data_IF_205577087074
#
_entry.id   IF_205577087074
#
_cell.length_a   1.000
_cell.length_b   1.000
_cell.length_c   1.000
_cell.angle_alpha   90.00
_cell.angle_beta   90.00
_cell.angle_gamma   90.00
#
_symmetry.space_group_name_H-M   'P 1'
#
loop_
_entity.id
_entity.type
_entity.pdbx_description
1 polymer ?
#
# COMPACT_ATOMS: atom_id res chain seq x y z
N UNK A 1 7.84 24.24 -2.83
CA UNK A 1 8.70 23.28 -3.47
C UNK A 1 9.37 22.27 -2.80
N UNK A 2 9.32 21.00 -3.66
CA UNK A 2 10.32 19.80 -3.04
C UNK A 2 11.45 19.73 -3.83
N UNK A 3 12.53 18.98 -3.31
CA UNK A 3 13.47 18.61 -4.17
C UNK A 3 13.19 17.01 -4.30
N UNK A 4 13.31 16.52 -5.15
CA UNK A 4 13.56 14.95 -5.74
C UNK A 4 14.59 13.95 -6.13
N UNK A 5 15.26 13.15 -5.34
CA UNK A 5 17.02 12.53 -5.37
C UNK A 5 15.85 11.67 -7.27
N UNK A 6 16.68 11.51 -7.92
CA UNK A 6 16.40 11.55 -9.49
C UNK A 6 17.33 9.94 -9.23
N UNK A 7 17.24 8.56 -9.32
CA UNK A 7 18.05 7.69 -9.57
C UNK A 7 18.45 7.47 -11.07
N UNK A 8 20.04 7.27 -11.51
CA UNK A 8 20.28 7.46 -12.87
C UNK A 8 19.67 5.67 -13.26
N UNK A 9 18.91 6.17 -14.12
CA UNK A 9 18.36 4.92 -15.19
C UNK A 9 17.58 5.74 -16.23
N UNK A 10 17.44 5.00 -17.37
CA UNK A 10 16.65 5.25 -18.39
C UNK A 10 15.07 5.50 -18.72
N UNK A 11 14.69 6.87 -18.97
CA UNK A 11 13.17 7.55 -18.39
C UNK A 11 12.19 5.91 -19.03
N UNK A 12 12.79 5.45 -20.16
CA UNK A 12 12.08 4.39 -21.09
C UNK A 12 11.46 3.24 -20.14
N UNK A 13 12.37 3.28 -18.92
CA UNK A 13 11.74 1.70 -17.91
C UNK A 13 11.64 1.80 -16.80
N UNK A 14 10.73 1.41 -16.18
CA UNK A 14 9.59 1.48 -15.08
C UNK A 14 11.10 1.61 -13.86
N UNK A 15 10.26 2.63 -13.26
CA UNK A 15 11.45 3.37 -12.00
C UNK A 15 11.68 2.45 -11.20
N UNK A 16 11.02 1.34 -11.16
CA UNK A 16 11.24 0.14 -10.04
C UNK A 16 10.78 -1.13 -10.25
N UNK A 17 11.50 -1.81 -9.40
CA UNK A 17 11.75 -3.51 -10.11
C UNK A 17 10.34 -3.93 -9.96
N UNK A 18 10.00 -5.08 -10.34
CA UNK A 18 8.91 -5.83 -10.14
C UNK A 18 9.19 -7.04 -9.67
N UNK A 19 8.37 -7.37 -8.64
CA UNK A 19 8.96 -8.63 -7.16
C UNK A 19 7.65 -8.68 -6.31
N UNK A 20 7.95 -9.34 -4.93
CA UNK A 20 7.42 -9.32 -3.78
C UNK A 20 7.90 -8.03 -3.17
N UNK A 21 7.28 -7.52 -2.25
CA UNK A 21 7.42 -6.45 -1.64
C UNK A 21 8.43 -6.95 -0.96
N UNK A 22 9.95 -5.74 -0.64
CA UNK A 22 10.66 -6.34 0.28
C UNK A 22 11.64 -7.35 0.12
N UNK A 23 11.27 -8.02 -1.08
CA UNK A 23 12.34 -9.22 -1.37
C UNK A 23 13.67 -8.97 -1.43
N UNK A 24 13.47 -7.33 -1.82
CA UNK A 24 15.33 -7.30 -2.37
C UNK A 24 15.61 -5.75 -1.57
N UNK A 25 15.00 -5.91 -0.34
CA UNK A 25 15.73 -5.00 0.95
C UNK A 25 17.22 -5.01 1.21
N UNK A 26 17.96 -3.75 1.39
CA UNK A 26 19.23 -4.13 1.64
C UNK A 26 19.65 -4.54 3.02
N UNK A 27 20.52 -5.06 3.68
CA UNK A 27 21.12 -5.13 5.00
C UNK A 27 20.65 -3.83 5.82
N UNK A 28 20.29 -3.88 6.85
CA UNK A 28 19.97 -2.58 7.93
C UNK A 28 18.60 -2.82 7.68
N UNK A 29 17.78 -2.86 6.50
CA UNK A 29 16.26 -1.86 6.42
C UNK A 29 15.11 -3.32 6.57
N UNK A 30 14.56 -2.78 7.46
CA UNK A 30 13.25 -3.83 7.92
C UNK A 30 12.01 -3.20 6.99
N UNK A 31 11.47 -4.26 6.35
CA UNK A 31 9.85 -4.28 6.11
C UNK A 31 8.98 -3.37 6.57
N UNK A 32 8.58 -2.51 6.31
CA UNK A 32 6.92 -1.70 7.09
C UNK A 32 6.57 -1.17 5.95
N UNK A 33 4.89 -1.56 6.05
CA UNK A 33 4.36 -1.21 5.21
C UNK A 33 4.78 -1.22 3.50
N UNK A 34 5.06 -2.51 3.35
CA UNK A 34 5.65 -2.79 2.09
C UNK A 34 6.91 -1.90 1.38
N UNK A 35 7.59 -1.43 2.03
CA UNK A 35 8.75 -0.23 1.82
C UNK A 35 10.14 -0.64 2.82
N UNK A 36 11.10 -0.35 2.57
CA UNK A 36 12.22 -0.69 3.01
C UNK A 36 12.87 0.52 4.00
N UNK A 37 12.48 0.39 5.17
CA UNK A 37 12.70 1.52 6.33
C UNK A 37 14.67 1.39 6.58
N UNK A 38 15.29 2.17 7.13
CA UNK A 38 16.44 1.95 8.02
C UNK A 38 15.83 1.66 9.14
N UNK A 39 16.57 0.71 9.78
CA UNK A 39 16.28 0.27 10.90
C UNK A 39 17.09 0.99 11.88
N UNK A 40 16.66 2.28 12.32
CA UNK A 40 17.85 2.80 13.55
C UNK A 40 17.79 1.94 14.48
N UNK A 41 19.37 2.15 14.90
CA UNK A 41 19.84 1.11 16.06
C UNK A 41 18.76 1.73 17.28
N UNK A 42 17.88 1.38 17.60
CA UNK A 42 16.75 1.78 18.53
C UNK A 42 17.40 0.21 19.51
N UNK A 43 18.12 -0.51 20.22
CA UNK A 43 18.44 -0.80 21.04
C UNK A 43 17.04 -2.34 21.42
N UNK A 44 17.38 -2.88 21.09
CA UNK A 44 15.94 -4.10 20.56
C UNK A 44 16.16 -4.98 22.11
N UNK A 45 15.68 -4.44 23.36
CA UNK A 45 15.52 -5.57 24.09
C UNK A 45 14.77 -6.63 23.76
N UNK A 46 15.19 -7.88 23.52
CA UNK A 46 14.43 -9.20 23.02
C UNK A 46 13.56 -9.51 24.18
N UNK A 47 12.10 -8.90 24.24
CA UNK A 47 10.73 -9.23 23.83
C UNK A 47 10.48 -10.80 23.05
N UNK A 48 10.83 -11.83 23.35
CA UNK A 48 10.62 -13.15 22.49
C UNK A 48 9.12 -13.07 22.19
N UNK A 49 8.27 -13.04 20.83
CA UNK A 49 6.80 -13.13 20.85
C UNK A 49 6.61 -14.93 21.51
N UNK A 50 6.57 -14.97 22.58
CA UNK A 50 6.15 -17.02 22.48
C UNK A 50 4.97 -16.92 22.15
N UNK A 51 4.79 -18.25 21.40
CA UNK A 51 4.03 -19.03 20.81
C UNK A 51 2.56 -18.79 21.72
N UNK A 52 1.22 -18.25 21.03
CA UNK A 52 0.13 -18.66 21.36
C UNK A 52 -0.84 -19.26 20.14
N UNK A 53 -1.46 -20.32 20.38
CA UNK A 53 -1.73 -21.28 19.57
C UNK A 53 -3.14 -20.97 19.51
N UNK A 54 -4.04 -21.20 18.41
CA UNK A 54 -5.38 -21.63 17.93
C UNK A 54 -6.79 -20.64 18.60
N UNK A 55 -7.38 -20.55 17.43
CA UNK A 55 -8.69 -20.54 17.55
C UNK A 55 -9.30 -19.15 17.98
N UNK A 56 -9.57 -17.66 17.45
CA UNK A 56 -11.03 -17.48 17.77
C UNK A 56 -11.25 -17.05 16.07
N UNK A 57 -12.53 -17.03 15.57
CA UNK A 57 -13.53 -16.84 14.72
C UNK A 57 -13.46 -15.17 14.80
N UNK A 58 -13.47 -14.61 13.85
CA UNK A 58 -14.36 -12.97 13.93
C UNK A 58 -14.77 -13.30 12.86
N UNK A 59 -16.16 -13.72 13.10
CA UNK A 59 -17.65 -12.93 12.18
C UNK A 59 -17.49 -11.76 11.41
N UNK A 60 -17.24 -11.53 10.16
CA UNK A 60 -17.06 -10.18 9.48
C UNK A 60 -18.89 -10.06 9.68
N UNK A 61 -18.89 -8.77 10.32
CA UNK A 61 -20.15 -7.85 9.91
C UNK A 61 -20.13 -6.46 9.44
N UNK A 62 -19.25 -6.29 8.25
CA UNK A 62 -19.62 -5.31 7.77
C UNK A 62 -20.73 -5.04 6.85
N UNK A 63 -21.00 -3.98 7.75
CA UNK A 63 -22.50 -2.79 6.89
C UNK A 63 -21.73 -2.23 6.14
N UNK A 64 -22.02 -2.43 4.52
CA UNK A 64 -21.03 -1.98 3.45
C UNK A 64 -21.62 0.03 3.87
N UNK A 65 -21.60 0.79 3.78
CA UNK A 65 -22.42 2.02 3.77
C UNK A 65 -20.87 2.37 2.26
N UNK A 66 -21.71 1.91 1.25
CA UNK A 66 -21.85 1.55 -0.14
C UNK A 66 -21.41 3.30 -0.67
N UNK A 67 -20.22 3.93 -0.24
CA UNK A 67 -19.77 5.20 -0.80
C UNK A 67 -19.38 5.17 -2.21
N UNK A 68 -20.28 5.39 -2.78
CA UNK A 68 -20.09 5.38 -4.60
C UNK A 68 -19.37 6.20 -5.02
N UNK A 69 -18.50 5.45 -5.35
CA UNK A 69 -17.07 6.22 -6.38
C UNK A 69 -17.38 7.28 -7.40
N UNK A 70 -16.63 8.47 -7.23
CA UNK A 70 -17.01 10.03 -7.69
C UNK A 70 -16.97 9.69 -8.89
N UNK A 71 -16.33 8.50 -9.69
CA UNK A 71 -16.31 8.10 -11.11
C UNK A 71 -17.76 7.67 -11.72
N UNK A 72 -17.89 6.93 -10.97
CA UNK A 72 -19.57 6.45 -11.10
C UNK A 72 -20.79 7.55 -11.13
N UNK A 73 -20.42 8.54 -10.20
CA UNK A 73 -21.45 9.54 -10.37
C UNK A 73 -21.42 9.95 -11.12
N UNK A 74 -20.26 10.87 -12.11
CA UNK A 74 -19.52 11.47 -13.38
C UNK A 74 -20.45 11.16 -14.21
N UNK A 75 -20.21 9.55 -14.76
CA UNK A 75 -20.39 8.76 -15.56
C UNK A 75 -22.53 8.64 -15.57
N UNK A 76 -22.88 9.00 -14.46
CA UNK A 76 -24.33 8.80 -14.96
C UNK A 76 -24.77 10.11 -14.95
N UNK A 77 -24.08 11.11 -14.60
CA UNK A 77 -24.46 12.83 -15.13
C UNK A 77 -24.43 12.56 -16.67
N UNK A 78 -23.11 12.00 -17.01
CA UNK A 78 -23.09 12.26 -18.66
C UNK A 78 -23.74 11.31 -19.26
N UNK A 79 -24.31 10.19 -18.97
CA UNK A 79 -25.33 9.34 -19.66
C UNK A 79 -26.57 10.16 -19.54
N UNK A 80 -27.12 10.89 -18.64
CA UNK A 80 -28.33 11.48 -18.68
C UNK A 80 -28.71 12.93 -19.39
N UNK A 81 -26.95 13.86 -19.89
CA UNK A 81 -27.29 14.21 -20.47
C UNK A 81 -27.46 13.94 -22.35
N UNK A 82 -26.78 13.00 -22.28
CA UNK A 82 -26.74 11.65 -23.61
C UNK A 82 -28.31 11.67 -23.71
N UNK A 83 -28.71 11.01 -22.96
CA UNK A 83 -30.63 10.90 -23.76
C UNK A 83 -31.34 11.94 -23.40
N UNK A 84 -30.70 12.94 -23.16
CA UNK A 84 -31.62 14.57 -23.30
C UNK A 84 -31.43 15.14 -24.22
N UNK A 85 -30.85 14.84 -25.23
CA UNK A 85 -30.52 15.40 -26.85
C UNK A 85 -30.90 14.51 -27.65
#
# INVERSE_FOLDING_TARGET
>A
MCLIKRTEGNLNDRPYKTGVSCSECSDGFSCHRNQCFRQSPLKMYCHSPGAVNSAQSPKPTTSFSEEASPVIILNMFIASFCLAA
#
